data_IF_688690958236
#
_entry.id   IF_688690958236
#
_cell.length_a   1.000
_cell.length_b   1.000
_cell.length_c   1.000
_cell.angle_alpha   90.00
_cell.angle_beta   90.00
_cell.angle_gamma   90.00
#
_symmetry.space_group_name_H-M   'P 1'
#
loop_
_entity.id
_entity.type
_entity.pdbx_description
1 polymer ?
#
# COMPACT_ATOMS: atom_id res chain seq x y z
N UNK A 1 -75.12 18.40 0.99
CA UNK A 1 -73.56 18.68 0.63
C UNK A 1 -73.73 19.09 -0.72
N UNK A 2 -73.54 20.32 -0.89
CA UNK A 2 -74.02 21.24 -2.06
C UNK A 2 -72.80 21.02 -2.82
N UNK A 3 -72.97 21.50 -4.49
CA UNK A 3 -71.99 21.06 -5.27
C UNK A 3 -70.86 21.87 -4.81
N UNK A 4 -70.64 22.63 -4.08
CA UNK A 4 -69.20 23.66 -3.69
C UNK A 4 -68.63 22.50 -2.70
N UNK A 5 -69.38 21.65 -1.95
CA UNK A 5 -68.52 21.01 -1.01
C UNK A 5 -68.32 19.91 -1.71
N UNK A 6 -68.77 19.29 -2.51
CA UNK A 6 -68.06 18.08 -3.39
C UNK A 6 -67.23 18.50 -4.05
N UNK A 7 -67.22 19.73 -4.87
CA UNK A 7 -65.81 20.45 -5.70
C UNK A 7 -64.56 20.90 -4.70
N UNK A 8 -64.87 21.05 -3.88
CA UNK A 8 -63.80 21.38 -2.72
C UNK A 8 -62.94 20.30 -1.65
N UNK A 9 -64.14 19.37 -1.96
CA UNK A 9 -63.33 17.42 -1.67
C UNK A 9 -62.78 16.72 -2.70
N UNK A 10 -62.76 17.11 -3.97
CA UNK A 10 -62.24 16.75 -5.32
C UNK A 10 -61.09 17.47 -5.14
N UNK A 11 -60.89 18.96 -5.15
CA UNK A 11 -59.74 19.53 -5.06
C UNK A 11 -58.97 19.19 -4.10
N UNK A 12 -59.56 18.99 -2.55
CA UNK A 12 -59.08 18.17 -1.37
C UNK A 12 -57.82 17.31 -1.96
N UNK A 13 -58.69 15.66 -2.20
CA UNK A 13 -58.58 14.99 -2.43
C UNK A 13 -57.19 14.81 -3.35
N UNK A 14 -57.10 15.66 -4.79
CA UNK A 14 -56.32 15.87 -5.95
C UNK A 14 -55.29 16.39 -5.61
N UNK A 15 -55.03 17.37 -4.86
CA UNK A 15 -54.19 17.95 -3.91
C UNK A 15 -53.14 17.40 -3.40
N UNK A 16 -53.83 16.69 -2.58
CA UNK A 16 -53.08 15.44 -1.80
C UNK A 16 -52.35 14.42 -2.34
N UNK A 17 -53.08 14.00 -3.35
CA UNK A 17 -51.98 13.19 -4.44
C UNK A 17 -50.82 13.75 -4.75
N UNK A 18 -50.96 15.17 -5.39
CA UNK A 18 -50.16 16.00 -6.22
C UNK A 18 -48.76 16.52 -4.37
N UNK A 19 -49.18 15.99 -3.58
CA UNK A 19 -48.61 16.81 -2.36
C UNK A 19 -47.82 15.67 -2.47
N UNK A 20 -47.93 14.25 -2.12
CA UNK A 20 -47.72 13.20 -1.81
C UNK A 20 -46.35 12.31 -2.85
N UNK A 21 -46.99 13.10 -4.17
CA UNK A 21 -45.86 13.17 -5.74
C UNK A 21 -44.60 13.55 -5.49
N UNK A 22 -44.79 14.85 -5.25
CA UNK A 22 -44.00 16.42 -4.92
C UNK A 22 -43.14 15.44 -3.52
N UNK A 23 -43.52 15.27 -2.71
CA UNK A 23 -42.63 14.74 -1.39
C UNK A 23 -41.69 13.44 -1.78
N UNK A 24 -42.45 12.48 -2.77
CA UNK A 24 -41.44 11.50 -2.84
C UNK A 24 -40.57 11.39 -4.28
N UNK A 25 -40.99 12.53 -4.93
CA UNK A 25 -39.61 13.33 -5.93
C UNK A 25 -38.05 13.70 -4.92
N UNK A 26 -38.90 14.69 -4.07
CA UNK A 26 -37.31 15.43 -2.73
C UNK A 26 -37.28 14.13 -2.05
N UNK A 27 -37.93 13.24 -1.97
CA UNK A 27 -37.23 11.87 -0.99
C UNK A 27 -36.36 11.14 -1.79
N UNK A 28 -36.49 10.80 -3.46
CA UNK A 28 -35.68 10.13 -4.35
C UNK A 28 -34.57 10.98 -4.83
N UNK A 29 -35.08 12.37 -5.41
CA UNK A 29 -33.80 13.27 -5.46
C UNK A 29 -32.80 13.39 -3.94
N UNK A 30 -33.08 13.64 -2.82
CA UNK A 30 -32.48 13.37 -1.64
C UNK A 30 -31.58 12.14 -1.82
N UNK A 31 -32.29 10.97 -1.69
CA UNK A 31 -31.62 9.41 -1.71
C UNK A 31 -30.28 9.30 -3.01
N UNK A 32 -30.55 10.20 -4.37
CA UNK A 32 -29.57 10.02 -5.40
C UNK A 32 -28.79 11.35 -5.24
N UNK A 33 -28.76 12.36 -4.53
CA UNK A 33 -27.09 12.96 -3.81
C UNK A 33 -26.62 12.51 -2.58
N UNK A 34 -27.38 11.48 -1.89
CA UNK A 34 -26.56 10.55 -1.02
C UNK A 34 -25.96 9.66 -1.66
N UNK A 35 -26.81 8.77 -2.90
CA UNK A 35 -25.77 8.07 -3.55
C UNK A 35 -24.31 8.26 -4.04
N UNK A 36 -24.78 9.54 -4.57
CA UNK A 36 -23.18 10.36 -5.50
C UNK A 36 -22.24 10.42 -4.42
N UNK A 37 -22.48 11.26 -3.17
CA UNK A 37 -21.70 11.03 -1.99
C UNK A 37 -21.14 10.03 -1.77
N UNK A 38 -21.60 8.90 -1.18
CA UNK A 38 -21.05 7.45 -1.05
C UNK A 38 -19.85 7.04 -2.11
N UNK A 39 -20.42 7.23 -3.35
CA UNK A 39 -19.85 6.73 -4.83
C UNK A 39 -18.64 7.18 -5.00
N UNK A 40 -18.75 8.71 -4.49
CA UNK A 40 -17.39 10.26 -4.33
C UNK A 40 -16.92 9.72 -3.21
N UNK A 41 -16.82 9.09 -2.05
CA UNK A 41 -16.18 8.68 -0.97
C UNK A 41 -15.71 7.20 -1.30
N UNK A 42 -16.30 6.44 -1.57
CA UNK A 42 -15.86 5.18 -1.64
C UNK A 42 -14.91 5.14 -3.22
N UNK A 43 -14.74 5.77 -4.35
CA UNK A 43 -13.85 6.31 -5.49
C UNK A 43 -12.53 6.99 -4.65
N UNK A 44 -12.98 8.13 -3.47
CA UNK A 44 -11.40 8.65 -2.89
C UNK A 44 -10.81 7.29 -2.04
N UNK A 45 -11.92 6.37 -1.27
CA UNK A 45 -10.89 5.12 -0.43
C UNK A 45 -10.40 4.42 -1.30
N UNK A 46 -10.87 4.28 -2.70
CA UNK A 46 -9.83 3.36 -3.91
C UNK A 46 -8.91 3.64 -4.52
N UNK A 47 -8.88 5.13 -4.29
CA UNK A 47 -7.89 5.55 -4.66
C UNK A 47 -6.77 5.68 -3.50
N UNK A 48 -7.17 5.89 -2.33
CA UNK A 48 -6.16 5.80 -1.90
C UNK A 48 -5.61 4.43 -1.57
N UNK A 49 -6.27 3.60 -1.37
CA UNK A 49 -6.01 1.86 -0.70
C UNK A 49 -5.08 1.70 -1.81
N UNK A 50 -5.08 1.95 -3.58
CA UNK A 50 -4.41 1.61 -4.26
C UNK A 50 -2.98 2.72 -4.44
N UNK A 51 -3.19 3.83 -3.74
CA UNK A 51 -1.66 4.44 -3.83
C UNK A 51 -0.92 3.84 -2.34
N UNK A 52 -1.86 3.62 -1.19
CA UNK A 52 -1.37 2.09 -0.05
C UNK A 52 -0.38 1.38 -0.80
N UNK A 53 -0.94 0.22 -1.66
CA UNK A 53 -0.65 -0.88 -1.93
C UNK A 53 0.78 -0.81 -2.91
N UNK A 54 0.79 0.40 -3.40
CA UNK A 54 2.11 0.56 -4.53
C UNK A 54 2.91 1.56 -3.79
N UNK A 55 2.91 2.31 -2.18
CA UNK A 55 3.71 2.50 -1.57
C UNK A 55 4.34 0.84 -0.79
N UNK A 56 3.62 0.13 -0.09
CA UNK A 56 3.98 -0.63 0.35
C UNK A 56 4.37 -2.17 -0.12
N UNK A 57 4.13 -2.05 -1.51
CA UNK A 57 5.28 -2.80 -2.34
C UNK A 57 6.67 -2.00 -2.86
N UNK A 58 6.11 -1.00 -2.64
CA UNK A 58 7.45 -0.18 -2.67
C UNK A 58 8.49 -0.53 -1.67
N UNK A 59 7.89 -0.28 -0.67
CA UNK A 59 8.96 -0.47 0.68
C UNK A 59 9.32 -1.48 0.99
N UNK A 60 8.58 -2.58 0.26
CA UNK A 60 8.89 -3.91 0.47
C UNK A 60 10.28 -4.49 -0.47
N UNK A 61 10.20 -3.61 -1.70
CA UNK A 61 11.49 -3.74 -2.54
C UNK A 61 12.74 -3.08 -2.29
N UNK A 62 12.49 -1.74 -1.88
CA UNK A 62 13.56 -0.94 -1.01
C UNK A 62 14.17 -2.16 0.00
N UNK A 63 13.37 -2.15 0.99
CA UNK A 63 13.66 -3.23 2.70
C UNK A 63 14.78 -4.69 1.87
N UNK A 64 14.23 -5.23 0.73
CA UNK A 64 14.74 -6.45 0.46
C UNK A 64 16.46 -5.91 -0.49
N UNK A 65 16.24 -5.03 -1.28
CA UNK A 65 17.61 -4.72 -1.80
C UNK A 65 18.09 -4.13 -0.79
N UNK A 66 17.83 -3.55 0.55
CA UNK A 66 18.68 -3.01 1.38
C UNK A 66 19.61 -3.83 2.59
N UNK A 67 17.99 -4.89 3.06
CA UNK A 67 19.01 -6.28 2.83
C UNK A 67 20.12 -7.19 2.45
N UNK A 68 20.06 -7.33 1.02
CA UNK A 68 20.90 -7.74 0.01
C UNK A 68 21.88 -7.12 0.15
N UNK A 69 21.99 -5.59 0.29
CA UNK A 69 23.47 -5.00 0.05
C UNK A 69 23.83 -4.65 1.23
N UNK A 70 23.41 -4.81 2.70
CA UNK A 70 24.10 -5.32 4.19
C UNK A 70 24.32 -6.24 3.98
N UNK A 71 23.83 -7.32 3.82
CA UNK A 71 24.69 -8.88 3.46
C UNK A 71 26.04 -8.86 2.61
N UNK A 72 25.77 -8.04 1.39
CA UNK A 72 26.94 -8.05 0.89
C UNK A 72 27.95 -7.29 1.71
N UNK A 73 28.04 -5.99 2.28
CA UNK A 73 28.88 -5.76 3.06
C UNK A 73 29.48 -5.94 3.91
N UNK A 74 28.64 -7.04 4.47
CA UNK A 74 29.06 -7.92 5.52
C UNK A 74 30.02 -9.09 5.12
N UNK A 75 29.79 -9.43 4.10
CA UNK A 75 30.88 -10.43 3.45
C UNK A 75 31.71 -9.45 2.68
N UNK A 76 31.81 -8.27 2.22
CA UNK A 76 32.94 -7.40 2.26
C UNK A 76 34.29 -7.50 3.06
N UNK A 77 33.57 -6.91 4.60
CA UNK A 77 34.51 -6.55 5.17
C UNK A 77 35.39 -7.94 6.01
N UNK A 78 34.37 -9.49 5.96
CA UNK A 78 35.10 -11.06 6.23
C UNK A 78 36.56 -10.84 4.83
N UNK A 79 35.83 -10.40 4.22
CA UNK A 79 37.12 -10.96 2.81
C UNK A 79 38.55 -9.88 3.01
N UNK A 80 37.85 -8.49 3.25
CA UNK A 80 38.91 -7.41 3.68
C UNK A 80 39.63 -7.60 4.43
N UNK A 81 39.10 -8.31 6.11
CA UNK A 81 39.83 -8.34 6.91
C UNK A 81 40.72 -9.86 6.93
N UNK A 82 40.31 -10.88 6.21
CA UNK A 82 41.06 -11.99 5.65
C UNK A 82 42.19 -11.16 4.80
N UNK A 83 42.24 -11.03 3.97
CA UNK A 83 42.83 -9.90 3.23
C UNK A 83 44.51 -9.44 3.98
N UNK A 84 43.54 -8.48 4.80
CA UNK A 84 44.77 -7.83 5.76
C UNK A 84 45.26 -8.47 6.59
N UNK A 85 44.85 -9.75 6.88
CA UNK A 85 45.83 -11.05 7.84
C UNK A 85 46.94 -11.11 6.85
N UNK A 86 46.52 -11.83 5.88
CA UNK A 86 47.19 -12.19 4.69
C UNK A 86 48.55 -11.46 4.23
N UNK A 87 48.23 -10.28 4.30
CA UNK A 87 49.11 -9.49 3.95
C UNK A 87 50.19 -8.80 4.64
N UNK A 88 49.87 -9.03 6.04
CA UNK A 88 50.70 -8.77 7.18
C UNK A 88 51.57 -9.94 7.55
N UNK A 89 50.71 -10.68 7.55
CA UNK A 89 51.87 -11.98 7.46
C UNK A 89 52.93 -12.12 6.23
N UNK A 90 52.47 -12.00 4.94
CA UNK A 90 53.49 -11.67 4.29
C UNK A 90 54.73 -10.68 4.30
N UNK A 91 54.44 -9.39 5.58
CA UNK A 91 54.88 -8.06 5.86
C UNK A 91 56.15 -8.79 6.78
N UNK A 92 55.55 -9.52 7.72
CA UNK A 92 56.09 -10.25 9.18
C UNK A 92 57.19 -11.46 8.98
N UNK A 93 57.01 -12.36 7.59
CA UNK A 93 57.44 -13.20 7.18
C UNK A 93 57.61 -13.39 5.92
N UNK A 94 58.65 -12.60 5.11
CA UNK A 94 58.75 -12.62 3.43
C UNK A 94 59.11 -14.14 3.65
N UNK A 95 58.71 -15.00 2.78
CA UNK A 95 58.60 -16.17 2.40
C UNK A 95 57.69 -17.35 2.81
N UNK A 96 56.18 -17.01 3.26
CA UNK A 96 55.65 -17.96 3.76
C UNK A 96 55.15 -18.66 2.90
N UNK A 97 54.95 -19.77 2.51
CA UNK A 97 53.88 -20.40 1.77
C UNK A 97 52.63 -20.31 1.43
N UNK A 98 52.43 -19.92 0.16
CA UNK A 98 50.49 -19.84 0.58
C UNK A 98 49.79 -20.83 1.22
N UNK A 99 50.01 -22.26 1.48
CA UNK A 99 49.67 -23.75 1.89
C UNK A 99 49.94 -23.09 3.58
N UNK A 100 50.62 -22.09 4.24
CA UNK A 100 50.85 -21.99 5.46
C UNK A 100 49.81 -20.50 6.00
N UNK A 101 48.97 -20.20 4.84
CA UNK A 101 48.18 -19.05 5.28
C UNK A 101 46.96 -19.72 5.90
N UNK A 102 46.23 -18.41 6.58
CA UNK A 102 44.95 -19.19 6.84
C UNK A 102 44.29 -19.35 5.49
N UNK A 103 43.32 -20.55 5.49
CA UNK A 103 42.18 -20.48 4.73
C UNK A 103 41.16 -19.35 4.23
N UNK A 104 41.22 -18.85 2.52
CA UNK A 104 40.26 -17.79 2.48
C UNK A 104 39.12 -18.54 2.52
N UNK A 105 38.17 -16.96 2.86
CA UNK A 105 36.49 -17.69 3.26
C UNK A 105 36.11 -18.12 2.44
N UNK A 106 35.42 -19.12 2.54
CA UNK A 106 34.51 -19.64 1.80
C UNK A 106 33.17 -18.86 1.99
N UNK A 107 32.61 -18.21 0.56
CA UNK A 107 31.70 -17.51 0.23
C UNK A 107 30.42 -18.25 0.90
N UNK A 108 29.38 -17.53 1.64
CA UNK A 108 28.49 -17.97 2.72
C UNK A 108 27.64 -18.12 1.42
N UNK A 109 26.91 -19.17 1.25
CA UNK A 109 25.35 -19.96 0.81
C UNK A 109 24.19 -18.53 1.07
N UNK A 110 23.50 -17.50 0.35
CA UNK A 110 23.17 -16.72 0.60
C UNK A 110 21.44 -17.26 0.89
N UNK A 111 21.34 -18.51 0.36
CA UNK A 111 19.69 -18.79 0.50
C UNK A 111 19.93 -19.70 1.22
N UNK A 112 20.83 -19.89 2.11
CA UNK A 112 20.83 -21.34 3.17
C UNK A 112 20.23 -20.49 4.73
N UNK A 113 19.30 -21.12 5.17
CA UNK A 113 18.89 -21.02 7.14
C UNK A 113 19.90 -20.80 7.51
#
# INVERSE_FOLDING_TARGET
MTIEDLVKLIIAVSSGGLLVKILDWVRDARKGHLQKRRAEVDAAIAERDKARAERDTAIEARDDAVADAAWWQRWARIVEEALAIARRRFIDAPCTDPDELDPYPSRPDRDKP
#
